data_IF_038680878138
#
_entry.id   IF_038680878138
#
_cell.length_a   1.000
_cell.length_b   1.000
_cell.length_c   1.000
_cell.angle_alpha   90.00
_cell.angle_beta   90.00
_cell.angle_gamma   90.00
#
_symmetry.space_group_name_H-M   'P 1'
#
loop_
_entity.id
_entity.type
_entity.pdbx_description
1 polymer ?
#
# COMPACT_ATOMS: atom_id res chain seq x y z
N UNK A 1 13.05 35.64 16.64
CA UNK A 1 13.21 34.59 15.34
C UNK A 1 11.51 33.66 15.33
N UNK A 2 10.97 34.11 14.69
CA UNK A 2 9.30 33.74 14.42
C UNK A 2 8.81 32.97 13.90
N UNK A 3 9.69 31.66 13.55
CA UNK A 3 9.12 30.73 12.97
C UNK A 3 8.19 29.72 12.83
N UNK A 4 7.47 29.58 14.27
CA UNK A 4 6.76 28.35 14.93
C UNK A 4 5.28 28.83 14.95
N UNK A 5 4.83 29.88 14.45
CA UNK A 5 3.46 30.33 14.64
C UNK A 5 2.00 29.76 13.76
N UNK A 6 3.12 29.29 12.75
CA UNK A 6 1.53 28.79 11.96
C UNK A 6 1.59 27.44 11.51
N UNK A 7 2.03 26.49 12.19
CA UNK A 7 1.72 24.89 12.22
C UNK A 7 0.10 23.95 12.34
N UNK A 8 -0.86 25.26 13.27
CA UNK A 8 -1.60 24.56 13.51
C UNK A 8 -3.13 25.43 13.46
N UNK A 9 -3.34 25.19 12.43
CA UNK A 9 -4.99 25.79 11.72
C UNK A 9 -5.38 24.95 10.84
N UNK A 10 -5.97 23.75 10.90
CA UNK A 10 -6.51 22.48 10.23
C UNK A 10 -7.12 22.76 10.60
N UNK A 11 -8.29 24.13 10.58
CA UNK A 11 -10.19 23.81 10.18
C UNK A 11 -10.62 23.04 9.79
N UNK A 12 -11.33 21.74 10.15
CA UNK A 12 -11.89 21.24 9.69
C UNK A 12 -13.68 21.36 9.55
N UNK A 13 -13.33 21.94 8.20
CA UNK A 13 -15.09 21.68 7.70
C UNK A 13 -15.58 20.63 7.07
N UNK A 14 -15.82 19.84 8.32
CA UNK A 14 -17.11 18.65 7.87
C UNK A 14 -17.77 19.47 6.75
N UNK A 15 -17.80 19.40 5.41
CA UNK A 15 -19.02 19.23 4.50
C UNK A 15 -19.90 17.92 4.31
N UNK A 16 -20.60 18.18 4.84
CA UNK A 16 -21.66 16.58 4.68
C UNK A 16 -21.60 16.97 3.34
N UNK A 17 -21.41 16.14 2.45
CA UNK A 17 -21.57 16.49 1.01
C UNK A 17 -22.91 14.95 1.32
N UNK A 18 -24.03 15.81 1.02
CA UNK A 18 -24.84 15.38 0.70
C UNK A 18 -25.03 15.08 -0.60
N UNK A 19 -24.68 13.72 -0.78
CA UNK A 19 -24.11 13.18 -2.60
C UNK A 19 -25.28 12.81 -3.35
N UNK A 20 -25.82 14.24 -3.78
CA UNK A 20 -26.33 14.56 -5.17
C UNK A 20 -27.01 12.95 -5.65
N UNK A 21 -27.70 12.58 -5.81
CA UNK A 21 -28.25 11.30 -6.60
C UNK A 21 -28.37 11.68 -8.25
N UNK A 22 -27.31 11.72 -8.44
CA UNK A 22 -27.57 11.91 -10.10
C UNK A 22 -27.13 10.65 -10.73
N UNK A 23 -28.33 9.67 -10.92
CA UNK A 23 -27.75 9.03 -11.97
C UNK A 23 -26.61 8.04 -12.19
N UNK A 24 -26.33 7.43 -11.32
CA UNK A 24 -24.86 6.24 -10.92
C UNK A 24 -25.63 5.19 -11.92
N UNK A 25 -25.34 5.02 -12.58
CA UNK A 25 -25.01 3.56 -13.51
C UNK A 25 -24.05 2.76 -12.57
N UNK A 26 -24.85 1.94 -11.56
CA UNK A 26 -24.69 0.52 -10.74
C UNK A 26 -23.68 -0.29 -11.54
N UNK A 27 -22.36 -0.12 -11.76
CA UNK A 27 -21.35 -0.65 -12.39
C UNK A 27 -21.28 -2.06 -12.33
N UNK A 28 -21.17 -2.16 -10.50
CA UNK A 28 -21.38 -3.48 -10.40
C UNK A 28 -22.97 -4.08 -10.08
N UNK A 29 -24.09 -3.82 -10.85
CA UNK A 29 -25.10 -4.11 -11.26
C UNK A 29 -25.75 -4.68 -12.20
N UNK A 30 -24.52 -3.52 -13.45
CA UNK A 30 -23.99 -4.61 -14.31
C UNK A 30 -23.52 -5.84 -14.56
N UNK A 31 -22.45 -5.82 -13.72
CA UNK A 31 -21.43 -7.06 -13.83
C UNK A 31 -22.26 -8.14 -13.24
N UNK A 32 -23.51 -8.05 -12.21
CA UNK A 32 -23.68 -8.63 -11.46
C UNK A 32 -25.37 -9.36 -12.47
N UNK A 33 -25.79 -8.75 -13.66
CA UNK A 33 -26.79 -9.14 -14.42
C UNK A 33 -25.81 -9.83 -15.37
N UNK A 34 -24.51 -9.41 -15.75
CA UNK A 34 -23.96 -10.16 -16.99
C UNK A 34 -23.48 -11.51 -16.48
N UNK A 35 -23.08 -12.02 -15.19
CA UNK A 35 -22.44 -12.31 -14.76
C UNK A 35 -23.54 -13.55 -14.53
N UNK A 36 -24.97 -13.13 -14.17
CA UNK A 36 -26.14 -14.27 -13.91
C UNK A 36 -26.75 -14.77 -15.50
N UNK A 37 -26.56 -13.46 -16.28
CA UNK A 37 -27.33 -14.12 -17.50
C UNK A 37 -25.92 -14.74 -18.19
N UNK A 38 -24.99 -15.02 -18.27
CA UNK A 38 -23.77 -15.74 -18.48
C UNK A 38 -24.07 -17.23 -17.95
N UNK A 39 -24.20 -17.10 -16.84
CA UNK A 39 -24.30 -18.46 -16.06
C UNK A 39 -25.24 -19.32 -16.51
N UNK A 40 -26.68 -18.58 -16.72
CA UNK A 40 -28.23 -18.90 -17.04
C UNK A 40 -27.64 -19.67 -18.31
N UNK A 41 -26.92 -18.81 -19.63
CA UNK A 41 -26.83 -19.26 -21.16
C UNK A 41 -26.29 -20.45 -20.88
N UNK A 42 -25.57 -20.70 -20.02
CA UNK A 42 -24.62 -21.71 -19.93
C UNK A 42 -25.00 -23.35 -18.97
N UNK A 43 -26.45 -22.75 -18.31
CA UNK A 43 -27.35 -23.61 -17.50
C UNK A 43 -26.56 -24.60 -16.58
N UNK A 44 -25.10 -23.90 -15.85
CA UNK A 44 -24.46 -24.19 -14.77
C UNK A 44 -25.38 -23.57 -13.14
N UNK A 45 -25.18 -24.76 -12.45
CA UNK A 45 -25.68 -23.95 -11.14
C UNK A 45 -24.69 -23.38 -10.27
N UNK A 46 -24.77 -22.52 -9.63
CA UNK A 46 -23.93 -21.81 -8.34
C UNK A 46 -22.37 -22.78 -7.94
N UNK A 47 -23.32 -23.91 -7.50
CA UNK A 47 -22.35 -24.89 -7.04
C UNK A 47 -21.21 -25.39 -8.00
N UNK A 48 -21.66 -26.09 -9.04
CA UNK A 48 -21.29 -26.01 -10.31
C UNK A 48 -19.87 -24.88 -10.61
N UNK A 49 -20.46 -23.89 -10.73
CA UNK A 49 -19.84 -23.45 -11.37
C UNK A 49 -18.45 -22.43 -10.05
N UNK A 50 -18.65 -22.70 -8.94
CA UNK A 50 -17.78 -22.75 -7.73
C UNK A 50 -16.89 -23.62 -8.08
N UNK A 51 -17.37 -25.28 -8.52
CA UNK A 51 -15.81 -26.28 -8.65
C UNK A 51 -15.26 -25.53 -9.92
N UNK A 52 -16.02 -25.62 -10.84
CA UNK A 52 -15.28 -24.91 -11.85
C UNK A 52 -14.07 -23.56 -11.58
N UNK A 53 -14.36 -22.93 -11.21
CA UNK A 53 -14.15 -21.31 -10.78
C UNK A 53 -12.84 -21.49 -10.32
N UNK A 54 -13.45 -22.24 -8.96
CA UNK A 54 -12.67 -22.32 -7.31
C UNK A 54 -12.83 -21.44 -6.28
N UNK A 55 -13.84 -20.86 -7.22
CA UNK A 55 -14.42 -19.59 -6.23
C UNK A 55 -15.31 -20.03 -5.38
N UNK A 56 -15.46 -19.55 -3.96
CA UNK A 56 -16.30 -20.07 -3.35
C UNK A 56 -18.07 -19.51 -3.55
N UNK A 57 -19.00 -20.46 -3.58
CA UNK A 57 -20.37 -20.02 -3.48
C UNK A 57 -20.68 -18.37 -3.29
N UNK A 58 -20.72 -18.71 -1.86
CA UNK A 58 -21.13 -16.93 -0.92
C UNK A 58 -20.23 -16.31 -1.87
N UNK A 59 -19.46 -15.96 -2.50
CA UNK A 59 -19.12 -15.29 -3.31
C UNK A 59 -19.78 -14.75 -4.39
N UNK A 60 -19.83 -15.76 -5.59
CA UNK A 60 -20.65 -16.11 -6.65
C UNK A 60 -21.71 -15.28 -6.27
N UNK A 61 -22.78 -15.74 -5.14
CA UNK A 61 -24.08 -14.96 -4.84
C UNK A 61 -23.96 -13.83 -4.20
N UNK A 62 -22.69 -13.27 -4.02
CA UNK A 62 -22.45 -11.84 -3.56
C UNK A 62 -22.14 -10.91 -5.04
N UNK A 63 -21.76 -11.23 -5.62
CA UNK A 63 -21.14 -10.36 -6.77
C UNK A 63 -22.72 -10.92 -7.77
N UNK A 64 -23.84 -11.85 -7.96
CA UNK A 64 -24.90 -11.92 -8.82
C UNK A 64 -25.94 -11.28 -8.07
N UNK A 65 -26.03 -10.74 -6.80
CA UNK A 65 -26.89 -10.14 -5.90
C UNK A 65 -26.75 -8.73 -5.59
N UNK A 66 -25.51 -8.22 -6.38
CA UNK A 66 -24.66 -6.80 -5.69
C UNK A 66 -24.71 -6.80 -4.77
N UNK A 67 -24.46 -7.35 -3.63
CA UNK A 67 -24.22 -7.15 -2.08
C UNK A 67 -22.86 -6.85 -1.84
N UNK A 68 -22.99 -5.43 -1.53
CA UNK A 68 -21.87 -4.46 -1.58
C UNK A 68 -21.04 -5.07 0.08
N UNK A 69 -22.12 -5.58 1.47
CA UNK A 69 -21.01 -5.65 2.08
C UNK A 69 -20.34 -7.32 2.49
N UNK A 70 -20.75 -7.74 1.27
CA UNK A 70 -20.02 -9.46 1.24
C UNK A 70 -19.22 -8.92 0.00
N UNK A 71 -19.07 -8.63 -0.88
CA UNK A 71 -18.91 -8.64 -2.25
C UNK A 71 -17.30 -8.54 -1.47
N UNK A 72 -16.25 -9.33 -2.21
CA UNK A 72 -14.62 -8.94 -2.29
C UNK A 72 -14.91 -7.52 -2.47
N UNK A 73 -13.57 -6.69 -2.01
CA UNK A 73 -13.38 -5.61 -2.17
C UNK A 73 -11.49 -5.87 -3.26
N UNK A 74 -11.40 -4.32 -3.63
CA UNK A 74 -10.36 -4.68 -5.01
C UNK A 74 -9.18 -4.95 -3.81
N UNK A 75 -7.81 -5.65 -3.81
CA UNK A 75 -7.56 -6.44 -5.75
C UNK A 75 -8.50 -7.25 -5.56
N UNK A 76 -8.92 -8.22 -4.87
CA UNK A 76 -9.38 -9.35 -4.94
C UNK A 76 -10.47 -9.73 -6.04
N UNK A 77 -11.34 -8.88 -5.87
CA UNK A 77 -12.32 -8.22 -7.08
C UNK A 77 -11.88 -8.87 -8.20
N UNK A 78 -10.77 -8.49 -8.61
CA UNK A 78 -10.38 -7.98 -9.78
C UNK A 78 -9.95 -9.67 -10.74
N UNK A 79 -9.04 -10.39 -9.79
CA UNK A 79 -9.05 -11.35 -9.86
C UNK A 79 -10.26 -12.41 -10.16
N UNK A 80 -10.98 -12.45 -9.52
CA UNK A 80 -12.28 -13.21 -9.54
C UNK A 80 -12.74 -12.90 -10.16
N UNK A 81 -13.29 -11.51 -11.00
CA UNK A 81 -14.19 -11.28 -12.53
C UNK A 81 -13.32 -12.12 -13.39
N UNK A 82 -11.79 -11.84 -13.62
CA UNK A 82 -11.28 -12.30 -14.95
C UNK A 82 -10.98 -14.18 -14.53
N UNK A 83 -11.80 -14.83 -13.28
CA UNK A 83 -11.49 -15.77 -13.50
C UNK A 83 -13.19 -16.28 -13.73
N UNK A 84 -14.03 -15.48 -13.45
CA UNK A 84 -15.33 -15.76 -13.93
C UNK A 84 -15.53 -15.65 -15.57
N UNK A 85 -14.99 -14.32 -16.22
CA UNK A 85 -14.88 -14.66 -17.26
C UNK A 85 -14.70 -15.67 -18.10
N UNK A 86 -13.26 -16.06 -17.68
CA UNK A 86 -12.82 -17.46 -18.32
C UNK A 86 -13.83 -18.59 -18.20
N UNK A 87 -14.22 -18.85 -17.05
CA UNK A 87 -15.16 -19.87 -16.90
C UNK A 87 -16.62 -19.78 -17.64
N UNK A 88 -17.12 -18.42 -17.66
CA UNK A 88 -18.17 -18.32 -17.94
C UNK A 88 -18.19 -17.89 -19.86
N UNK A 89 -16.88 -17.89 -20.11
CA UNK A 89 -16.53 -17.35 -21.60
C UNK A 89 -17.13 -16.30 -22.44
N UNK A 90 -16.41 -15.60 -21.18
CA UNK A 90 -17.41 -13.98 -21.37
C UNK A 90 -15.72 -13.34 -22.23
N UNK A 91 -15.94 -12.23 -23.64
CA UNK A 91 -14.57 -11.23 -23.52
C UNK A 91 -14.20 -11.27 -22.36
N UNK A 92 -12.76 -11.29 -22.72
CA UNK A 92 -11.42 -11.43 -21.69
C UNK A 92 -11.12 -9.35 -21.61
N UNK A 93 -11.48 -9.81 -20.40
CA UNK A 93 -10.95 -8.34 -19.57
C UNK A 93 -12.64 -7.27 -19.30
N UNK A 94 -13.66 -7.39 -19.83
CA UNK A 94 -15.05 -6.92 -20.10
C UNK A 94 -15.55 -6.70 -18.93
N UNK A 95 -15.83 -7.82 -17.61
CA UNK A 95 -16.22 -7.46 -16.22
C UNK A 95 -15.13 -6.50 -15.49
N UNK A 96 -13.74 -6.79 -15.98
CA UNK A 96 -12.86 -5.93 -15.48
C UNK A 96 -12.74 -4.60 -15.82
N UNK A 97 -13.33 -4.11 -16.74
CA UNK A 97 -13.33 -2.94 -17.08
C UNK A 97 -13.69 -2.10 -17.15
N UNK A 98 -15.13 -2.61 -16.21
CA UNK A 98 -16.89 -2.21 -15.80
C UNK A 98 -16.34 -2.11 -14.12
N UNK A 99 -15.57 -2.96 -13.72
CA UNK A 99 -14.91 -2.50 -12.44
C UNK A 99 -13.91 -1.92 -11.89
N UNK A 100 -12.88 -1.33 -12.59
CA UNK A 100 -12.07 -0.06 -12.55
C UNK A 100 -12.66 0.87 -12.59
N UNK A 101 -13.31 1.57 -14.33
CA UNK A 101 -14.31 2.42 -13.55
C UNK A 101 -14.71 3.53 -12.63
N UNK A 102 -14.73 2.37 -11.45
CA UNK A 102 -14.83 2.96 -9.80
C UNK A 102 -13.74 3.04 -9.10
N UNK A 103 -12.64 2.61 -9.78
CA UNK A 103 -11.35 2.61 -9.09
C UNK A 103 -10.55 3.74 -9.73
N UNK A 104 -10.93 4.40 -10.35
CA UNK A 104 -10.55 5.88 -10.37
C UNK A 104 -10.74 6.91 -9.23
N UNK A 105 -12.08 6.71 -9.07
CA UNK A 105 -12.64 7.39 -7.66
C UNK A 105 -12.19 7.09 -6.40
N UNK A 106 -11.45 5.77 -6.40
CA UNK A 106 -10.56 5.33 -5.31
C UNK A 106 -9.57 6.41 -5.27
N UNK A 107 -9.66 7.17 -5.17
CA UNK A 107 -8.45 7.94 -4.61
C UNK A 107 -7.33 7.30 -4.12
N UNK A 108 -6.11 7.11 -5.43
CA UNK A 108 -4.77 6.78 -4.90
C UNK A 108 -4.58 7.57 -3.30
N UNK A 109 -5.16 6.56 -2.02
CA UNK A 109 -4.92 7.20 -0.71
C UNK A 109 -2.94 7.78 -0.84
N UNK A 110 -2.73 8.77 -1.59
CA UNK A 110 -1.71 9.59 -1.16
C UNK A 110 -1.44 9.07 0.29
N UNK A 111 -0.36 7.59 0.02
CA UNK A 111 0.66 6.79 1.29
C UNK A 111 1.01 8.44 1.64
N UNK A 112 0.19 9.07 3.09
CA UNK A 112 0.41 10.31 3.62
C UNK A 112 1.57 9.44 4.61
N UNK A 113 2.67 9.84 4.18
CA UNK A 113 3.82 9.45 4.86
C UNK A 113 3.24 9.56 6.21
N UNK A 114 2.71 9.95 6.60
CA UNK A 114 2.17 10.24 8.62
C UNK A 114 3.36 7.99 9.26
N UNK A 115 4.52 8.76 9.31
CA UNK A 115 4.70 8.97 10.50
C UNK A 115 4.64 7.97 11.36
N UNK A 116 3.90 7.40 11.19
CA UNK A 116 3.32 6.22 12.45
C UNK A 116 3.65 5.16 12.56
N UNK A 117 4.56 4.90 13.78
CA UNK A 117 5.51 3.62 13.83
C UNK A 117 7.10 4.02 13.27
N UNK A 118 7.64 4.41 13.71
CA UNK A 118 9.20 4.22 13.86
C UNK A 118 9.52 2.89 14.50
N UNK A 119 9.37 2.04 14.11
CA UNK A 119 9.52 0.88 13.84
C UNK A 119 11.30 0.24 13.77
N UNK A 120 12.11 1.04 14.04
CA UNK A 120 13.61 0.92 13.79
C UNK A 120 14.15 -0.34 14.14
N UNK A 121 13.33 -0.87 14.37
CA UNK A 121 13.75 -2.14 15.06
C UNK A 121 13.98 -3.61 13.81
N UNK A 122 12.73 -3.64 13.74
CA UNK A 122 11.65 -4.50 13.53
C UNK A 122 11.86 -4.11 11.48
N UNK A 123 12.54 -3.05 10.59
CA UNK A 123 12.32 -2.65 9.36
C UNK A 123 13.38 -3.19 8.97
N UNK A 124 13.81 -3.63 7.88
CA UNK A 124 14.92 -2.73 6.79
C UNK A 124 15.69 -2.16 6.69
N UNK A 125 14.86 -0.82 6.96
CA UNK A 125 15.17 0.11 6.59
C UNK A 125 16.01 0.73 8.18
N UNK A 126 15.43 0.15 9.09
CA UNK A 126 16.28 0.46 10.55
C UNK A 126 17.45 -0.28 10.55
N UNK A 127 17.53 -1.50 10.20
CA UNK A 127 18.79 -2.32 10.12
C UNK A 127 19.67 -1.87 9.23
N UNK A 128 19.65 -1.12 7.80
CA UNK A 128 20.23 -0.40 7.30
C UNK A 128 21.09 0.93 7.85
N UNK A 129 20.35 1.37 8.87
CA UNK A 129 20.62 2.90 9.69
C UNK A 129 21.46 2.35 10.69
N UNK A 130 21.48 1.11 11.56
CA UNK A 130 22.10 0.40 12.57
C UNK A 130 23.44 0.14 11.63
N UNK A 131 23.36 -0.47 10.85
CA UNK A 131 24.80 -0.71 9.85
C UNK A 131 25.60 0.72 9.83
N UNK A 132 24.95 2.01 9.37
CA UNK A 132 25.41 2.79 8.96
C UNK A 132 26.20 3.77 10.51
N UNK A 133 25.39 3.78 11.22
CA UNK A 133 25.75 3.82 12.51
C UNK A 133 27.39 3.03 13.28
N UNK A 134 27.03 1.72 13.33
CA UNK A 134 28.08 1.00 13.57
C UNK A 134 29.64 1.51 12.41
N UNK A 135 29.62 1.68 10.83
CA UNK A 135 30.02 1.94 10.20
C UNK A 135 31.31 3.19 10.45
N UNK A 136 29.95 4.16 10.76
CA UNK A 136 30.21 5.18 11.38
C UNK A 136 31.26 5.47 12.57
N UNK A 137 30.73 4.34 13.76
CA UNK A 137 31.96 4.76 14.80
C UNK A 137 33.05 4.76 14.77
N UNK A 138 33.09 3.37 13.81
CA UNK A 138 34.48 2.96 13.47
C UNK A 138 35.21 3.66 12.93
N UNK A 139 34.85 4.54 11.92
CA UNK A 139 35.66 5.71 11.26
C UNK A 139 36.01 6.57 11.96
N UNK A 140 34.77 7.28 13.27
CA UNK A 140 35.19 8.03 14.48
C UNK A 140 36.55 7.66 15.11
N UNK A 141 36.19 6.71 15.64
CA UNK A 141 37.58 6.08 16.30
C UNK A 141 38.43 5.84 15.59
N UNK A 142 38.42 5.33 14.43
CA UNK A 142 40.23 5.26 13.56
C UNK A 142 40.60 6.63 13.60
N UNK A 143 39.83 7.50 13.03
CA UNK A 143 40.32 9.02 13.39
C UNK A 143 40.68 9.77 14.41
N UNK A 144 40.20 9.39 15.68
CA UNK A 144 40.58 9.23 16.86
C UNK A 144 41.88 8.69 16.99
N UNK A 145 42.21 8.15 16.90
CA UNK A 145 43.45 6.92 17.31
C UNK A 145 44.68 7.83 16.14
N UNK A 146 44.59 7.97 15.01
CA UNK A 146 45.46 8.65 14.44
C UNK A 146 45.85 10.17 14.78
N UNK A 147 45.16 10.79 14.57
CA UNK A 147 45.07 12.37 15.36
C UNK A 147 45.66 12.05 16.94
N UNK A 148 45.74 11.28 17.92
CA UNK A 148 46.09 11.22 19.10
C UNK A 148 47.28 10.68 19.20
N UNK A 149 47.70 9.66 18.67
CA UNK A 149 48.85 9.34 18.18
C UNK A 149 49.86 10.46 17.54
N UNK A 150 49.58 10.55 16.41
CA UNK A 150 50.38 11.95 16.05
C UNK A 150 50.52 13.12 17.28
N UNK A 151 49.49 13.79 17.90
CA UNK A 151 50.12 14.68 18.68
C UNK A 151 50.46 14.09 20.01
N UNK A 152 50.85 12.47 20.31
CA UNK A 152 51.83 12.37 21.40
C UNK A 152 52.99 12.11 21.10
N UNK A 153 53.06 11.60 19.93
CA UNK A 153 54.66 11.60 18.84
C UNK A 153 55.28 12.71 18.68
N UNK A 154 54.90 13.94 18.32
CA UNK A 154 55.39 15.38 18.42
C UNK A 154 55.55 15.76 19.51
N UNK A 155 54.70 15.36 20.63
CA UNK A 155 54.99 16.21 21.76
C UNK A 155 55.76 15.82 22.45
N UNK A 156 56.50 14.46 22.68
CA UNK A 156 57.64 13.19 22.70
C UNK A 156 58.72 13.98 22.12
N UNK A 157 58.93 14.38 20.93
CA UNK A 157 59.92 14.76 20.33
C UNK A 157 60.12 16.14 20.61
N UNK A 158 59.44 17.35 21.02
CA UNK A 158 59.09 18.50 21.50
C UNK A 158 60.11 18.07 22.67
N UNK A 159 59.51 17.15 24.04
CA UNK A 159 60.12 17.28 24.81
C UNK A 159 61.24 16.53 25.19
N UNK A 160 61.78 15.78 24.17
CA UNK A 160 62.89 15.34 23.81
C UNK A 160 64.54 16.66 23.54
N UNK A 161 63.67 17.67 22.23
CA UNK A 161 64.59 18.60 22.35
C UNK A 161 64.51 19.42 23.18
N UNK A 162 63.81 19.82 24.23
CA UNK A 162 63.88 21.12 25.11
C UNK A 162 64.85 19.95 26.08
N UNK A 163 65.24 18.99 26.63
CA UNK A 163 65.85 18.55 27.53
C UNK A 163 67.44 18.27 26.94
N UNK A 164 67.50 19.15 26.12
CA UNK A 164 69.04 18.39 25.69
C UNK A 164 69.77 20.10 25.02
#
# INVERSE_FOLDING_TARGET
MNIFKNLFLFKKKSVIDNEVNHGLVNQYGEIAKLVKEARIQKNITIQELSRISKIPEQTIISIENNNKNIRPKYPFIRSILIKLEECLGLKKNSLEKLAIRKGETYKKEKNDFIVNKFDLINTWQGSLLYFSILILSVFILKRYFILNVNVIEIQNIENKIIDK
#
